data_IF_790888470406
#
_entry.id   IF_790888470406
#
_cell.length_a   1.000
_cell.length_b   1.000
_cell.length_c   1.000
_cell.angle_alpha   90.00
_cell.angle_beta   90.00
_cell.angle_gamma   90.00
#
_symmetry.space_group_name_H-M   'P 1'
#
loop_
_entity.id
_entity.type
_entity.pdbx_description
1 polymer ?
#
# COMPACT_ATOMS: atom_id res chain seq x y z
N UNK A 1 -17.51 -11.65 -12.44
CA UNK A 1 -16.88 -10.61 -11.77
C UNK A 1 -15.74 -10.45 -10.44
N UNK A 2 -14.30 -10.91 -10.49
CA UNK A 2 -13.62 -11.51 -9.54
C UNK A 2 -12.70 -10.13 -9.20
N UNK A 3 -12.76 -9.87 -8.30
CA UNK A 3 -12.02 -9.23 -7.56
C UNK A 3 -10.70 -9.73 -7.04
N UNK A 4 -10.10 -10.28 -8.23
CA UNK A 4 -8.50 -10.72 -7.88
C UNK A 4 -8.10 -10.38 -6.81
N UNK A 5 -8.01 -10.59 -5.41
CA UNK A 5 -7.16 -10.60 -4.57
C UNK A 5 -5.47 -11.12 -5.26
N UNK A 6 -4.93 -10.03 -5.31
CA UNK A 6 -3.47 -10.41 -5.40
C UNK A 6 -2.98 -10.66 -4.18
N UNK A 7 -2.85 -11.76 -4.32
CA UNK A 7 -1.68 -12.58 -2.98
C UNK A 7 -0.59 -12.28 -3.11
N UNK A 8 -0.08 -11.28 -2.24
CA UNK A 8 1.31 -10.56 -2.42
C UNK A 8 2.16 -11.76 -0.22
N UNK A 9 3.00 -12.41 -0.47
CA UNK A 9 3.56 -13.32 0.81
C UNK A 9 2.13 -13.52 1.63
N UNK A 10 1.36 -14.04 1.17
CA UNK A 10 0.00 -14.71 1.96
C UNK A 10 -0.63 -13.08 2.61
N UNK A 11 -0.57 -11.94 2.24
CA UNK A 11 -1.58 -10.99 2.79
C UNK A 11 -1.72 -10.24 1.67
N UNK A 12 -3.23 -10.19 1.84
CA UNK A 12 -4.41 -9.46 0.88
C UNK A 12 -3.66 -7.62 0.71
N UNK A 13 -3.51 -7.34 -0.74
CA UNK A 13 -3.34 -5.88 -0.58
C UNK A 13 -4.33 -5.29 -1.00
N UNK A 14 -4.79 -4.27 -0.45
CA UNK A 14 -6.28 -3.29 -1.08
C UNK A 14 -5.94 -2.89 -2.07
N UNK A 15 -6.96 -3.29 -3.41
CA UNK A 15 -6.23 -2.20 -4.58
C UNK A 15 -7.55 -2.33 -5.64
N UNK A 16 -7.79 -1.01 -6.12
CA UNK A 16 -8.67 -0.59 -6.87
C UNK A 16 -8.34 -0.27 -8.04
N UNK A 17 -9.49 -0.28 -9.16
CA UNK A 17 -9.32 0.15 -11.02
C UNK A 17 -9.84 1.49 -10.68
N UNK A 18 -9.26 2.30 -11.52
CA UNK A 18 -10.05 3.60 -11.59
C UNK A 18 -10.40 3.88 -13.17
N UNK A 19 -11.17 3.83 -13.32
CA UNK A 19 -11.25 3.65 -15.07
C UNK A 19 -11.21 4.61 -15.74
N UNK A 20 -10.93 5.86 -15.17
CA UNK A 20 -11.05 7.69 -15.75
C UNK A 20 -9.54 7.74 -16.32
N UNK A 21 -8.67 7.22 -15.43
CA UNK A 21 -7.29 7.07 -15.64
C UNK A 21 -6.72 5.64 -15.99
N UNK A 22 -7.18 4.40 -16.17
CA UNK A 22 -7.32 2.93 -16.50
C UNK A 22 -6.10 2.74 -15.73
N UNK A 23 -5.64 2.81 -14.77
CA UNK A 23 -4.91 2.98 -13.49
C UNK A 23 -5.26 2.07 -12.58
N UNK A 24 -4.24 1.33 -11.95
CA UNK A 24 -4.50 0.81 -10.65
C UNK A 24 -3.68 1.30 -9.19
N UNK A 25 -4.76 1.57 -8.23
CA UNK A 25 -4.55 2.00 -7.08
C UNK A 25 -4.23 1.01 -6.24
N UNK A 26 -3.32 1.16 -5.25
CA UNK A 26 -3.13 0.40 -3.87
C UNK A 26 -2.81 1.02 -2.50
N UNK A 27 -3.11 -0.13 -1.37
CA UNK A 27 -2.99 0.59 -0.64
C UNK A 27 -1.68 1.08 -0.01
N UNK A 28 -0.97 2.06 0.08
CA UNK A 28 0.95 1.97 0.64
C UNK A 28 1.00 1.25 2.01
N UNK A 29 -0.17 1.24 2.86
CA UNK A 29 -0.11 0.76 4.35
C UNK A 29 -0.05 -0.36 4.33
N UNK A 30 -0.77 -1.08 3.52
CA UNK A 30 -0.52 -2.81 3.41
C UNK A 30 0.51 -3.16 2.74
N UNK A 31 0.96 -2.28 1.53
CA UNK A 31 2.66 -2.53 1.25
C UNK A 31 3.32 -2.47 1.97
N UNK A 32 3.76 -1.62 3.04
CA UNK A 32 4.47 -1.36 4.19
C UNK A 32 4.61 -2.39 5.13
N UNK A 33 2.81 -2.85 5.50
CA UNK A 33 2.70 -4.13 6.41
C UNK A 33 3.14 -5.47 6.34
N UNK A 34 3.43 -5.75 4.89
CA UNK A 34 3.49 -6.72 4.12
C UNK A 34 5.49 -6.92 4.13
N UNK A 35 5.82 -5.59 3.50
CA UNK A 35 7.28 -5.62 3.53
C UNK A 35 7.93 -5.44 4.44
N UNK A 36 7.62 -4.80 5.82
CA UNK A 36 8.30 -4.45 7.07
C UNK A 36 7.76 -5.74 8.28
N UNK A 37 6.60 -6.07 7.88
CA UNK A 37 6.18 -7.33 9.14
C UNK A 37 6.05 -6.26 10.64
N UNK A 38 5.49 -4.59 10.11
CA UNK A 38 5.32 -3.96 10.97
C UNK A 38 3.87 -4.30 11.85
N UNK A 39 4.46 -3.82 13.74
CA UNK A 39 3.09 -4.34 13.96
C UNK A 39 1.82 -2.98 14.00
N UNK A 40 2.76 -1.72 13.37
CA UNK A 40 1.98 -0.64 13.35
C UNK A 40 2.46 0.15 11.89
N UNK A 41 2.13 -0.25 10.64
CA UNK A 41 2.80 0.57 9.33
C UNK A 41 2.27 1.52 9.31
N UNK A 42 1.27 2.06 9.99
CA UNK A 42 1.02 3.17 9.60
C UNK A 42 1.83 4.38 10.13
N UNK A 43 2.30 4.15 11.43
CA UNK A 43 3.40 4.93 12.16
C UNK A 43 4.83 4.75 11.24
N UNK A 44 4.94 3.98 10.38
CA UNK A 44 6.06 3.37 10.20
C UNK A 44 6.21 4.16 8.67
N UNK A 45 5.30 4.29 8.07
CA UNK A 45 4.85 5.39 6.64
C UNK A 45 5.11 6.63 7.18
N UNK A 46 4.22 6.74 8.43
CA UNK A 46 4.81 8.65 8.78
C UNK A 46 6.13 8.74 9.17
N UNK A 47 6.98 7.82 9.89
CA UNK A 47 8.18 8.20 9.61
C UNK A 47 9.38 7.96 8.33
N UNK A 48 8.70 7.44 7.52
CA UNK A 48 9.21 7.60 6.11
C UNK A 48 8.83 8.89 5.32
N UNK A 49 7.65 9.39 5.83
CA UNK A 49 7.31 10.56 4.62
C UNK A 49 8.13 11.51 5.84
N UNK A 50 8.65 11.24 6.95
CA UNK A 50 9.09 12.45 7.73
C UNK A 50 10.43 12.96 7.21
N UNK A 51 10.94 11.56 7.06
CA UNK A 51 12.22 11.31 6.65
C UNK A 51 12.88 11.61 5.28
N UNK A 52 12.08 11.49 4.57
CA UNK A 52 12.12 11.50 3.11
C UNK A 52 10.91 12.52 2.10
N UNK A 53 11.29 14.30 1.95
CA UNK A 53 10.58 14.88 1.56
C UNK A 53 9.95 14.44 0.22
N UNK A 54 10.60 13.86 -0.72
CA UNK A 54 9.76 13.34 -1.45
C UNK A 54 8.71 12.89 -1.67
N UNK A 55 8.44 11.85 -0.39
CA UNK A 55 6.69 10.95 0.47
C UNK A 55 6.11 11.92 1.21
N UNK A 56 6.42 13.15 1.35
CA UNK A 56 5.89 13.74 2.16
C UNK A 56 4.80 14.70 1.36
N UNK A 57 4.44 14.47 0.12
CA UNK A 57 3.41 15.26 -0.98
C UNK A 57 2.60 15.38 -0.62
#
# INVERSE_FOLDING_TARGET
>A
MGNEIKLFEGKQVRSTWDNEKEEWYFSVVDVVAILTDSKNPRDYLKKMCKRDEQLAA
#
